data_IF_628900903707
#
_entry.id   IF_628900903707
#
_cell.length_a   1.000
_cell.length_b   1.000
_cell.length_c   1.000
_cell.angle_alpha   90.00
_cell.angle_beta   90.00
_cell.angle_gamma   90.00
#
_symmetry.space_group_name_H-M   'P 1'
#
loop_
_entity.id
_entity.type
_entity.pdbx_description
1 polymer ?
#
# COMPACT_ATOMS: atom_id res chain seq x y z
N UNK A 1 -16.15 11.03 16.02
CA UNK A 1 -14.80 11.50 16.55
C UNK A 1 -13.59 10.20 16.76
N UNK A 2 -14.13 9.22 17.49
CA UNK A 2 -13.31 8.02 17.48
C UNK A 2 -12.82 7.39 16.30
N UNK A 3 -13.69 7.31 14.89
CA UNK A 3 -13.73 6.93 14.00
C UNK A 3 -13.11 7.54 13.26
N UNK A 4 -13.34 9.12 13.21
CA UNK A 4 -12.70 10.03 12.26
C UNK A 4 -11.17 10.47 12.38
N UNK A 5 -11.00 9.71 13.43
CA UNK A 5 -9.22 10.03 14.07
C UNK A 5 -8.30 8.50 13.39
N UNK A 6 -9.41 7.40 13.08
CA UNK A 6 -8.97 5.89 12.52
C UNK A 6 -9.01 6.34 11.24
N UNK A 7 -10.09 6.96 10.74
CA UNK A 7 -10.15 7.15 8.87
C UNK A 7 -9.24 8.41 8.80
N UNK A 8 -8.55 9.56 9.64
CA UNK A 8 -7.55 10.41 8.94
C UNK A 8 -6.18 9.45 9.21
N UNK A 9 -5.72 8.63 10.46
CA UNK A 9 -4.70 7.99 10.36
C UNK A 9 -4.73 6.78 9.07
N UNK A 10 -5.60 5.68 9.05
CA UNK A 10 -5.84 5.22 7.89
C UNK A 10 -4.97 5.93 6.31
N UNK A 11 -6.19 7.01 6.18
CA UNK A 11 -5.66 7.77 4.79
C UNK A 11 -4.05 8.34 4.92
N UNK A 12 -3.76 8.80 6.30
CA UNK A 12 -2.08 9.40 6.18
C UNK A 12 -1.33 8.05 5.83
N UNK A 13 -1.60 7.03 6.24
CA UNK A 13 -0.57 5.75 6.11
C UNK A 13 -0.70 5.46 4.70
N UNK A 14 -1.80 5.17 3.89
CA UNK A 14 -1.77 4.71 2.27
C UNK A 14 -0.89 6.38 1.50
N UNK A 15 -1.20 7.89 2.46
CA UNK A 15 -0.55 8.54 1.80
C UNK A 15 1.33 8.84 2.10
N UNK A 16 1.42 8.68 3.05
CA UNK A 16 2.82 8.25 3.28
C UNK A 16 4.00 6.86 2.84
N UNK A 17 2.75 6.08 2.53
CA UNK A 17 4.05 4.79 1.88
C UNK A 17 3.73 4.78 0.50
N UNK A 18 3.15 5.45 -0.33
CA UNK A 18 3.80 5.82 -1.70
C UNK A 18 4.71 6.09 -1.98
N UNK A 19 5.34 7.36 -0.64
CA UNK A 19 6.56 7.52 -0.99
C UNK A 19 7.51 6.80 -0.72
N UNK A 20 7.23 5.71 -0.38
CA UNK A 20 8.71 4.34 -0.63
C UNK A 20 8.27 3.75 -1.54
N UNK A 21 7.55 3.79 -2.44
CA UNK A 21 7.44 3.13 -3.61
C UNK A 21 7.76 4.46 -4.65
N UNK A 22 9.28 5.07 -4.76
CA UNK A 22 9.20 5.98 -5.74
C UNK A 22 10.81 6.45 -5.90
N UNK A 23 11.45 7.22 -6.96
CA UNK A 23 12.30 7.27 -7.04
C UNK A 23 13.80 6.51 -6.94
N UNK A 24 13.38 5.21 -7.49
CA UNK A 24 14.04 4.12 -7.95
C UNK A 24 15.49 4.67 -8.46
N UNK A 25 16.63 3.83 -7.92
CA UNK A 25 18.01 4.32 -8.18
C UNK A 25 18.68 2.79 -8.28
N UNK A 26 19.06 1.89 -9.16
CA UNK A 26 19.96 1.08 -9.72
C UNK A 26 21.59 1.29 -9.10
N UNK A 27 22.20 0.21 -8.06
CA UNK A 27 23.34 0.06 -7.69
C UNK A 27 23.73 -1.41 -7.89
N UNK A 28 24.42 -1.80 -8.25
CA UNK A 28 25.25 -3.10 -8.44
C UNK A 28 24.00 -4.38 -8.61
N UNK A 29 23.32 -3.76 -9.79
CA UNK A 29 22.30 -4.60 -9.88
C UNK A 29 20.89 -4.71 -9.32
N UNK A 30 20.68 -4.25 -8.24
CA UNK A 30 19.71 -4.07 -7.23
C UNK A 30 19.32 -2.83 -7.45
N UNK A 31 17.74 -2.58 -7.33
CA UNK A 31 16.85 -1.36 -7.23
C UNK A 31 16.44 -0.85 -5.71
N UNK A 32 16.61 0.19 -5.30
CA UNK A 32 16.42 0.95 -3.96
C UNK A 32 15.84 1.72 -4.17
N UNK A 33 14.63 2.56 -2.72
CA UNK A 33 14.52 4.09 -3.40
C UNK A 33 15.95 5.36 -2.78
N UNK A 34 16.16 5.93 -3.78
CA UNK A 34 17.09 6.73 -3.40
C UNK A 34 17.06 8.07 -1.89
N UNK A 35 15.93 7.91 -1.53
CA UNK A 35 15.67 8.74 -0.13
C UNK A 35 14.93 7.87 1.10
N UNK A 36 15.22 6.69 0.59
CA UNK A 36 14.36 6.19 2.02
C UNK A 36 15.06 4.74 2.06
N UNK A 37 16.38 4.26 1.94
CA UNK A 37 16.91 3.27 1.98
C UNK A 37 17.69 2.50 3.16
N UNK A 38 17.01 3.36 4.28
CA UNK A 38 18.03 2.78 5.72
C UNK A 38 16.84 2.73 6.40
N UNK A 39 17.13 1.36 7.74
CA UNK A 39 15.95 1.55 8.63
C UNK A 39 15.40 2.90 9.20
N UNK A 40 16.39 4.09 9.55
CA UNK A 40 15.70 5.40 10.45
C UNK A 40 15.39 6.07 9.14
N UNK A 41 15.67 6.06 7.94
CA UNK A 41 14.89 7.16 6.88
C UNK A 41 13.21 6.78 6.91
N UNK A 42 13.15 5.24 6.56
CA UNK A 42 11.85 4.67 7.16
C UNK A 42 11.39 4.93 8.23
N UNK A 43 11.78 4.97 9.12
CA UNK A 43 11.36 5.18 10.65
C UNK A 43 10.92 6.61 11.05
N UNK A 44 11.65 7.40 10.30
CA UNK A 44 11.11 8.41 10.46
C UNK A 44 9.99 9.30 9.98
N UNK A 45 9.97 8.43 8.40
CA UNK A 45 8.97 8.81 7.74
C UNK A 45 7.62 8.07 8.52
N UNK A 46 7.56 6.62 9.10
CA UNK A 46 6.28 5.90 9.48
C UNK A 46 5.98 5.78 10.89
N UNK A 47 7.00 5.89 11.84
CA UNK A 47 6.70 5.80 13.00
C UNK A 47 5.73 6.52 13.96
N UNK A 48 5.40 7.70 13.45
CA UNK A 48 4.50 8.25 13.87
C UNK A 48 2.94 7.63 13.16
N UNK A 49 3.18 6.97 12.81
CA UNK A 49 1.64 5.90 11.96
C UNK A 49 1.34 4.72 12.26
N UNK A 50 2.45 4.10 12.89
CA UNK A 50 2.80 2.69 12.76
C UNK A 50 3.23 2.05 14.46
N UNK A 51 3.28 1.25 14.84
CA UNK A 51 3.91 0.52 15.42
C UNK A 51 5.08 -0.20 15.03
N UNK A 52 5.99 -0.67 16.04
CA UNK A 52 7.23 -1.19 15.53
C UNK A 52 6.97 -2.87 14.84
N UNK A 53 5.69 -3.27 15.38
CA UNK A 53 5.58 -4.74 14.77
C UNK A 53 4.84 -4.46 13.47
N UNK A 54 4.18 -3.18 12.99
CA UNK A 54 3.83 -2.99 11.82
C UNK A 54 4.83 -2.39 10.55
N UNK A 55 5.65 -1.84 11.50
CA UNK A 55 6.75 -1.20 10.62
C UNK A 55 7.60 -2.75 10.18
N UNK A 56 8.13 -3.92 11.24
CA UNK A 56 8.51 -5.26 10.77
C UNK A 56 8.20 -5.98 9.66
N UNK A 57 6.44 -5.91 9.50
CA UNK A 57 5.59 -6.58 8.37
C UNK A 57 5.98 -5.40 7.49
N UNK A 58 5.72 -4.22 7.65
CA UNK A 58 6.00 -3.46 6.34
C UNK A 58 7.42 -3.63 5.78
N UNK A 59 8.09 -3.82 6.15
CA UNK A 59 9.78 -3.67 5.61
C UNK A 59 10.02 -5.20 5.03
N UNK A 60 9.63 -6.47 5.96
CA UNK A 60 9.45 -7.72 5.19
C UNK A 60 8.83 -7.82 3.91
N UNK A 61 7.60 -7.22 3.81
CA UNK A 61 6.93 -7.03 2.53
C UNK A 61 7.12 -6.54 1.62
N UNK A 62 7.87 -5.39 2.23
CA UNK A 62 8.74 -4.51 0.34
C UNK A 62 9.92 -4.83 0.31
N UNK A 63 11.03 -5.05 1.32
CA UNK A 63 12.05 -5.14 1.39
C UNK A 63 13.34 -6.22 1.51
N UNK A 64 14.34 -5.97 1.42
CA UNK A 64 15.58 -7.16 1.57
C UNK A 64 16.57 -6.39 1.88
N UNK A 65 17.43 -6.57 3.50
CA UNK A 65 18.23 -5.70 3.59
C UNK A 65 19.52 -6.42 3.05
N UNK A 66 20.41 -5.64 2.30
CA UNK A 66 21.55 -5.76 1.67
C UNK A 66 22.43 -5.21 1.66
N UNK A 67 24.06 -5.17 1.88
CA UNK A 67 24.79 -4.52 1.94
C UNK A 67 24.74 -3.12 2.65
N UNK A 68 23.97 -3.32 4.04
CA UNK A 68 23.51 -1.79 4.67
C UNK A 68 22.54 -1.01 4.34
N UNK A 69 21.58 -1.59 3.17
CA UNK A 69 20.91 -0.72 2.72
C UNK A 69 19.57 -1.52 2.44
N UNK A 70 18.33 -1.09 2.47
CA UNK A 70 16.77 -1.82 2.44
C UNK A 70 16.59 -2.06 0.73
N UNK A 71 16.70 -2.71 -0.13
CA UNK A 71 16.26 -3.05 -1.45
C UNK A 71 15.10 -3.73 -1.85
N UNK A 72 14.39 -3.32 -2.84
CA UNK A 72 13.13 -3.82 -3.05
C UNK A 72 13.05 -5.76 -3.10
N UNK A 73 12.18 -5.81 -2.37
CA UNK A 73 12.22 -7.33 -2.44
C UNK A 73 11.75 -8.18 -4.05
N UNK A 74 12.26 -8.96 -4.25
CA UNK A 74 12.67 -9.80 -5.45
C UNK A 74 11.27 -9.79 -6.88
N UNK A 75 9.95 -9.53 -6.34
CA UNK A 75 8.79 -9.13 -7.17
C UNK A 75 9.01 -7.82 -7.87
N UNK A 76 9.42 -6.73 -6.80
CA UNK A 76 9.59 -5.33 -7.25
C UNK A 76 10.61 -5.29 -8.25
N UNK A 77 11.87 -6.17 -7.74
CA UNK A 77 13.01 -5.78 -8.30
C UNK A 77 13.15 -6.57 -9.73
N UNK A 78 12.14 -7.52 -9.83
CA UNK A 78 11.76 -8.20 -11.39
C UNK A 78 11.05 -6.90 -12.13
N UNK A 79 10.12 -6.45 -11.79
CA UNK A 79 9.40 -5.35 -12.18
C UNK A 79 10.02 -4.01 -12.76
N UNK A 80 10.69 -3.75 -11.60
CA UNK A 80 11.68 -3.09 -11.89
C UNK A 80 13.00 -2.90 -13.22
N UNK A 81 13.33 -4.09 -13.34
CA UNK A 81 14.50 -4.45 -14.16
C UNK A 81 13.79 -4.76 -15.52
N UNK A 82 12.58 -5.38 -15.95
CA UNK A 82 11.80 -5.39 -17.01
C UNK A 82 11.32 -4.11 -17.33
N UNK A 83 10.56 -3.69 -16.59
CA UNK A 83 10.17 -2.00 -16.90
C UNK A 83 9.20 -2.40 -18.14
N UNK A 84 8.54 -3.69 -18.08
CA UNK A 84 7.16 -3.77 -18.69
C UNK A 84 5.92 -2.81 -17.90
N UNK A 85 5.24 -1.89 -18.71
CA UNK A 85 4.38 -1.26 -18.01
C UNK A 85 2.68 -1.76 -18.02
N UNK A 86 2.53 -2.88 -18.38
CA UNK A 86 1.74 -4.25 -18.32
C UNK A 86 1.97 -4.96 -17.17
N UNK A 87 2.68 -4.76 -16.62
CA UNK A 87 3.35 -5.64 -15.49
C UNK A 87 2.85 -4.56 -13.87
N UNK A 88 2.81 -3.32 -14.73
CA UNK A 88 3.11 -2.53 -13.16
C UNK A 88 1.80 -2.50 -12.17
N UNK A 89 0.76 -2.65 -12.50
CA UNK A 89 -0.60 -2.72 -11.77
C UNK A 89 -0.60 -4.17 -11.32
N UNK A 90 -0.13 -5.83 -12.08
CA UNK A 90 -0.26 -6.94 -11.56
C UNK A 90 0.90 -7.40 -10.36
N UNK A 91 1.87 -5.89 -10.67
CA UNK A 91 2.93 -6.31 -9.14
C UNK A 91 2.47 -5.65 -8.13
N UNK A 92 1.55 -4.18 -8.42
CA UNK A 92 1.18 -3.44 -7.13
C UNK A 92 -0.15 -3.90 -6.80
N UNK A 93 -0.95 -4.83 -7.11
CA UNK A 93 -2.43 -4.84 -7.12
C UNK A 93 -2.70 -5.65 -5.41
N UNK A 94 -1.73 -6.38 -5.11
CA UNK A 94 -1.63 -7.03 -3.65
C UNK A 94 -0.90 -6.72 -2.66
N UNK A 95 -0.60 -5.06 -2.83
CA UNK A 95 0.39 -4.92 -1.48
C UNK A 95 -0.07 -3.38 -1.20
N UNK A 96 0.28 -2.90 0.09
CA UNK A 96 0.30 -1.35 0.18
C UNK A 96 0.66 -0.17 -0.93
N UNK A 97 1.06 -0.52 -1.89
CA UNK A 97 1.04 0.55 -3.37
C UNK A 97 0.48 0.15 -3.97
N UNK A 98 -0.97 -0.92 -3.83
CA UNK A 98 -2.26 -0.66 -4.86
C UNK A 98 -2.77 0.92 -4.78
N UNK A 99 -3.00 1.73 -6.10
CA UNK A 99 -3.19 2.99 -6.74
C UNK A 99 -5.26 3.23 -5.99
N UNK A 100 -5.55 1.96 -5.81
CA UNK A 100 -7.04 1.70 -5.84
C UNK A 100 -7.63 1.85 -4.35
N UNK A 101 -6.48 1.87 -3.25
CA UNK A 101 -7.26 1.89 -1.60
C UNK A 101 -7.59 3.08 -1.40
N UNK A 102 -7.07 4.50 -2.12
CA UNK A 102 -7.40 5.50 -1.90
C UNK A 102 -8.52 5.71 -2.62
N UNK A 103 -9.15 5.02 -3.24
CA UNK A 103 -10.51 5.06 -3.94
C UNK A 103 -11.70 4.51 -3.52
N UNK A 104 -11.22 2.97 -2.33
CA UNK A 104 -12.36 2.93 -1.46
C UNK A 104 -13.36 4.01 -0.92
N UNK A 105 -13.84 3.98 -0.77
CA UNK A 105 -15.45 4.90 -0.14
C UNK A 105 -15.46 4.86 1.25
N UNK A 106 -15.71 5.91 1.90
CA UNK A 106 -15.56 5.41 3.72
C UNK A 106 -17.22 4.88 3.77
N UNK A 107 -17.74 4.97 2.97
CA UNK A 107 -19.15 3.62 3.60
C UNK A 107 -18.96 2.07 3.18
N UNK A 108 -17.88 1.95 2.17
CA UNK A 108 -17.21 0.74 2.18
C UNK A 108 -16.30 0.46 3.38
N UNK A 109 -16.25 1.31 4.33
CA UNK A 109 -15.35 0.99 5.58
C UNK A 109 -16.06 0.22 6.84
N UNK A 110 -15.58 -0.26 7.25
CA UNK A 110 -16.04 -1.22 8.14
C UNK A 110 -15.28 -0.74 9.49
N UNK A 111 -15.41 -0.06 10.73
CA UNK A 111 -15.01 0.47 11.57
C UNK A 111 -15.20 -0.10 13.04
N UNK A 112 -14.52 -0.83 13.75
CA UNK A 112 -14.95 -1.65 14.63
C UNK A 112 -13.80 -1.24 16.00
N UNK A 113 -14.46 -0.94 16.75
CA UNK A 113 -13.22 -0.56 18.34
C UNK A 113 -13.45 -1.37 19.38
N UNK A 114 -12.35 -2.16 19.52
CA UNK A 114 -12.49 -3.17 21.36
C UNK A 114 -11.61 -2.72 21.84
N UNK A 115 -11.47 -1.81 22.79
CA UNK A 115 -10.84 -1.44 24.32
C UNK A 115 -9.52 -0.84 23.40
N UNK A 116 -8.29 -1.29 23.36
CA UNK A 116 -6.95 -0.47 22.94
C UNK A 116 -6.86 -0.75 21.36
N UNK A 117 -7.52 -1.45 20.57
CA UNK A 117 -7.83 -2.31 19.43
C UNK A 117 -8.70 -1.37 18.51
N UNK A 118 -8.42 -1.38 17.35
CA UNK A 118 -9.28 -0.76 16.62
C UNK A 118 -8.34 -1.83 14.94
N UNK A 119 -10.21 -1.66 14.24
CA UNK A 119 -9.99 -2.42 13.30
C UNK A 119 -10.74 -1.73 11.99
N UNK A 120 -10.14 -1.21 10.76
CA UNK A 120 -10.37 -1.22 9.47
C UNK A 120 -10.96 -1.80 8.58
N UNK A 121 -11.72 -2.20 8.05
CA UNK A 121 -12.06 -3.48 6.77
C UNK A 121 -12.69 -3.04 5.87
N UNK A 122 -12.36 -3.16 4.62
CA UNK A 122 -12.94 -3.39 3.52
C UNK A 122 -13.34 -4.50 2.80
N UNK A 123 -14.34 -5.04 2.64
CA UNK A 123 -14.75 -6.44 2.11
C UNK A 123 -15.02 -6.33 0.50
N UNK A 124 -13.88 -6.76 -0.64
CA UNK A 124 -14.38 -6.50 -1.62
C UNK A 124 -15.21 -5.08 -2.21
N UNK A 125 -14.28 -4.22 -1.90
CA UNK A 125 -14.62 -2.73 -2.13
C UNK A 125 -14.72 -2.67 -3.81
N UNK A 126 -14.97 -1.93 -4.25
CA UNK A 126 -15.12 -1.38 -5.14
C UNK A 126 -14.35 -0.50 -5.83
N UNK A 127 -13.49 -0.54 -6.67
CA UNK A 127 -12.46 0.33 -7.33
C UNK A 127 -12.78 0.57 -8.49
N UNK A 128 -13.09 1.81 -9.00
CA UNK A 128 -13.08 2.20 -10.49
C UNK A 128 -12.08 3.17 -11.58
N UNK A 129 -11.03 2.64 -11.82
CA UNK A 129 -10.06 2.79 -12.62
C UNK A 129 -10.28 4.42 -13.65
N UNK A 130 -11.17 3.67 -14.48
CA UNK A 130 -11.77 3.88 -15.33
C UNK A 130 -12.81 3.46 -16.26
N UNK A 131 -13.78 4.42 -17.06
CA UNK A 131 -14.92 4.03 -17.59
C UNK A 131 -14.69 2.85 -18.82
N UNK A 132 -14.98 1.97 -18.83
CA UNK A 132 -14.47 0.70 -19.78
C UNK A 132 -14.94 0.57 -21.10
N UNK A 133 -16.12 2.19 -21.13
CA UNK A 133 -16.02 2.32 -22.91
C UNK A 133 -15.28 4.04 -22.88
N UNK A 134 -14.59 4.51 -22.37
CA UNK A 134 -13.32 5.40 -22.54
C UNK A 134 -12.37 5.06 -23.31
N UNK A 135 -11.81 5.41 -24.59
CA UNK A 135 -11.17 5.08 -25.52
C UNK A 135 -9.38 5.10 -24.49
N UNK A 136 -9.82 6.05 -23.89
CA UNK A 136 -8.47 6.68 -23.26
C UNK A 136 -8.20 6.29 -21.91
N UNK A 137 -9.36 6.10 -21.58
CA UNK A 137 -9.11 5.55 -19.91
C UNK A 137 -8.33 3.93 -20.16
N UNK A 138 -9.02 2.90 -21.27
CA UNK A 138 -8.17 2.14 -21.93
C UNK A 138 -6.97 2.00 -22.54
N UNK A 139 -6.45 3.14 -23.35
CA UNK A 139 -5.31 3.11 -23.44
C UNK A 139 -4.31 3.83 -22.78
N UNK A 140 -4.37 4.98 -21.16
CA UNK A 140 -3.41 5.11 -20.80
C UNK A 140 -3.24 4.20 -19.30
N UNK A 141 -4.36 3.35 -19.02
CA UNK A 141 -4.45 2.99 -17.79
C UNK A 141 -4.51 0.94 -18.22
N UNK A 142 -4.68 0.86 -19.65
CA UNK A 142 -4.62 -0.40 -19.82
C UNK A 142 -3.04 -0.37 -20.20
N UNK A 143 -2.69 0.44 -20.55
CA UNK A 143 -0.73 -0.22 -20.68
C UNK A 143 -0.48 -0.21 -19.28
N UNK A 144 -0.59 0.07 -18.38
CA UNK A 144 -0.03 -0.06 -17.34
C UNK A 144 -0.66 -1.58 -16.38
N UNK A 145 -1.63 -2.40 -16.96
CA UNK A 145 -2.39 -3.78 -16.30
C UNK A 145 -3.57 -3.33 -16.17
N UNK A 146 -3.75 -2.16 -15.73
CA UNK A 146 -5.12 -1.80 -14.77
C UNK A 146 -6.47 -2.47 -15.46
N UNK A 147 -7.55 -3.02 -14.70
CA UNK A 147 -8.61 -3.40 -15.41
C UNK A 147 -9.50 -1.79 -15.08
N UNK A 148 -10.96 -1.74 -16.02
CA UNK A 148 -11.80 -0.57 -15.18
C UNK A 148 -11.94 -0.79 -14.11
N UNK A 149 -12.21 -1.88 -13.77
CA UNK A 149 -12.94 -2.25 -11.80
C UNK A 149 -12.07 -3.02 -11.72
N UNK A 150 -11.59 -3.30 -10.20
CA UNK A 150 -10.82 -4.18 -9.63
C UNK A 150 -11.76 -4.11 -7.85
N UNK A 151 -11.48 -5.40 -7.04
CA UNK A 151 -12.22 -5.34 -6.33
C UNK A 151 -11.06 -5.48 -4.50
N UNK A 152 -11.07 -4.78 -3.71
CA UNK A 152 -10.22 -4.97 -3.11
C UNK A 152 -10.70 -5.14 -1.39
N UNK A 153 -9.95 -6.06 -1.01
CA UNK A 153 -10.10 -6.71 0.28
C UNK A 153 -9.04 -5.83 1.33
N UNK A 154 -9.15 -5.29 1.88
CA UNK A 154 -7.99 -3.77 2.75
C UNK A 154 -8.34 -4.29 4.70
N UNK A 155 -8.05 -4.88 5.01
CA UNK A 155 -7.76 -5.27 6.19
C UNK A 155 -6.63 -4.37 7.24
N UNK A 156 -7.13 -3.43 8.27
CA UNK A 156 -5.72 -2.35 8.94
C UNK A 156 -5.84 -3.05 10.42
N UNK A 157 -4.76 -3.78 11.20
CA UNK A 157 -5.53 -3.68 12.54
C UNK A 157 -4.80 -2.23 13.19
N UNK A 158 -5.02 -2.09 14.46
CA UNK A 158 -4.44 -0.55 14.53
C UNK A 158 -4.35 -0.78 16.26
N UNK A 159 -3.57 -0.42 17.11
CA UNK A 159 -3.56 -0.35 18.36
C UNK A 159 -3.19 0.65 19.30
N UNK A 160 -3.88 1.10 19.97
CA UNK A 160 -4.04 2.52 20.53
C UNK A 160 -2.94 2.47 21.72
N UNK A 161 -1.89 3.53 21.49
CA UNK A 161 -1.07 4.22 22.74
C UNK A 161 -1.89 5.69 23.17
N UNK A 162 -2.20 5.64 24.11
CA UNK A 162 -2.51 6.89 24.62
C UNK A 162 -4.02 7.27 23.84
N UNK A 163 -3.84 8.98 23.42
CA UNK A 163 -4.64 9.23 22.32
C UNK A 163 -4.67 8.87 20.99
N UNK A 164 -3.56 8.05 20.56
CA UNK A 164 -3.41 7.47 19.50
C UNK A 164 -3.46 6.70 18.88
N UNK A 165 -3.98 6.20 17.71
CA UNK A 165 -4.04 4.47 17.19
C UNK A 165 -2.74 4.72 16.13
N UNK A 166 -2.17 3.35 16.15
CA UNK A 166 -0.94 3.68 15.37
C UNK A 166 -1.25 1.83 14.88
N UNK A 167 -0.78 1.87 13.33
CA UNK A 167 -1.10 0.96 12.97
C UNK A 167 0.01 -0.37 13.07
N UNK A 168 -0.78 -1.15 13.23
CA UNK A 168 0.18 -2.80 13.90
C UNK A 168 -0.10 -4.06 13.11
N UNK A 169 -1.31 -4.18 11.80
CA UNK A 169 -0.85 -5.01 10.32
C UNK A 169 -1.51 -4.42 9.65
N UNK A 170 -1.16 -4.80 8.79
CA UNK A 170 -2.51 -4.86 7.41
C UNK A 170 -2.53 -5.76 6.41
N UNK A 171 -3.67 -5.76 5.28
CA UNK A 171 -3.48 -6.83 4.46
C UNK A 171 -4.08 -6.01 3.10
N UNK A 172 -3.58 -6.85 1.65
CA UNK A 172 -3.98 -5.75 0.67
C UNK A 172 -4.52 -7.26 -0.05
N UNK A 173 -5.81 -7.36 -0.52
CA UNK A 173 -5.80 -8.34 -1.56
C UNK A 173 -6.91 -7.90 -2.78
N UNK A 174 -6.24 -7.96 -3.71
CA UNK A 174 -7.23 -7.78 -5.10
C UNK A 174 -7.38 -9.19 -5.64
N UNK A 175 -8.63 -9.20 -5.98
CA UNK A 175 -9.48 -9.68 -6.70
C UNK A 175 -10.27 -9.33 -7.85
N UNK A 176 -9.70 -9.60 -9.03
CA UNK A 176 -10.15 -9.24 -10.33
C UNK A 176 -10.97 -10.14 -10.67
N UNK A 177 -12.90 -9.82 -10.42
CA UNK A 177 -14.04 -10.55 -10.80
C UNK A 177 -14.12 -11.25 -9.18
N UNK A 178 -15.86 -11.44 -8.53
CA UNK A 178 -16.37 -12.07 -8.22
C UNK A 178 -17.06 -12.85 -9.86
N UNK A 179 -16.81 -14.29 -9.89
CA UNK A 179 -17.26 -14.49 -10.89
C UNK A 179 -18.86 -15.21 -10.42
#
# INVERSE_FOLDING_TARGET
MQEEVIIKQFDQFFEQIRVLFGHHIKEDGVFFNEHYHTENDINEKLAPLMTDEGMDQLLDELYEFKTGKYVYNGKLQEYLHERSQADYYPTLRSTVFNPGIRMILEEDLNISIEGNKAKVIAENAPVLYYDENSPYGQHHFGMLGYPAIDYLTVHVDMEREGEEFFISSFSIEASSSLN
#
